data_IF_603741422532
#
_entry.id   IF_603741422532
#
_cell.length_a   1.000
_cell.length_b   1.000
_cell.length_c   1.000
_cell.angle_alpha   90.00
_cell.angle_beta   90.00
_cell.angle_gamma   90.00
#
_symmetry.space_group_name_H-M   'P 1'
#
loop_
_entity.id
_entity.type
_entity.pdbx_description
1 polymer ?
#
# COMPACT_ATOMS: atom_id res chain seq x y z
N UNK A 1 3.24 41.11 46.95
CA UNK A 1 3.08 41.99 45.68
C UNK A 1 3.58 41.47 44.67
N UNK A 2 2.75 41.06 43.67
CA UNK A 2 3.33 40.91 42.24
C UNK A 2 3.24 42.17 41.97
N UNK A 3 4.23 42.69 41.18
CA UNK A 3 3.74 44.18 39.91
C UNK A 3 3.14 43.80 39.41
N UNK A 4 2.20 44.96 39.08
CA UNK A 4 1.05 45.50 38.13
C UNK A 4 1.67 45.05 36.74
N UNK A 5 2.92 44.65 36.19
CA UNK A 5 3.32 45.06 35.10
C UNK A 5 3.26 43.73 34.71
N UNK A 6 3.54 42.56 35.11
CA UNK A 6 3.45 41.06 34.18
C UNK A 6 2.15 40.64 33.44
N UNK A 7 0.88 41.26 34.34
CA UNK A 7 -0.30 40.64 33.85
C UNK A 7 -0.28 40.71 32.60
N UNK A 8 0.08 41.80 31.54
CA UNK A 8 0.70 40.96 29.92
C UNK A 8 0.94 40.32 29.16
N UNK A 9 2.19 40.00 29.78
CA UNK A 9 3.12 38.88 29.47
C UNK A 9 2.40 37.32 29.48
N UNK A 10 1.10 37.32 30.63
CA UNK A 10 0.82 35.66 30.55
C UNK A 10 -0.53 36.07 29.99
N UNK A 11 -1.25 37.31 29.08
CA UNK A 11 -2.14 36.96 28.42
C UNK A 11 -1.88 37.32 26.63
N UNK A 12 -0.37 37.38 26.63
CA UNK A 12 0.11 37.11 25.31
C UNK A 12 0.53 35.57 25.14
N UNK A 13 1.02 35.02 26.14
CA UNK A 13 1.71 33.22 26.32
C UNK A 13 0.90 32.60 26.07
N UNK A 14 -0.60 32.68 26.09
CA UNK A 14 -2.00 31.34 26.15
C UNK A 14 -2.52 31.45 25.40
N UNK A 15 -2.36 32.59 23.84
CA UNK A 15 -2.95 32.62 22.64
C UNK A 15 -1.45 31.85 21.77
N UNK A 16 -0.34 32.61 22.05
CA UNK A 16 1.02 32.04 21.33
C UNK A 16 0.82 29.84 21.52
N UNK A 17 1.01 29.35 22.74
CA UNK A 17 0.68 28.53 23.03
C UNK A 17 -0.09 27.48 22.64
N UNK A 18 -1.42 27.99 22.70
CA UNK A 18 -2.33 27.31 21.77
C UNK A 18 -2.51 27.24 20.36
N UNK A 19 -2.17 28.32 20.03
CA UNK A 19 -1.50 28.31 18.45
C UNK A 19 -0.09 27.42 17.89
N UNK A 20 0.68 26.89 18.61
CA UNK A 20 1.76 26.16 18.69
C UNK A 20 1.48 25.10 18.68
N UNK A 21 -0.02 24.81 20.17
CA UNK A 21 -0.08 23.53 19.91
C UNK A 21 -1.25 23.00 18.97
N UNK A 22 -1.54 23.98 18.55
CA UNK A 22 -2.71 23.58 16.67
C UNK A 22 -1.48 23.08 15.86
N UNK A 23 -0.34 23.52 15.68
CA UNK A 23 0.66 23.60 14.52
C UNK A 23 0.95 22.28 14.97
N UNK A 24 1.27 21.52 16.04
CA UNK A 24 2.02 20.51 16.44
C UNK A 24 1.23 18.62 16.55
N UNK A 25 -0.61 19.65 16.27
CA UNK A 25 -0.97 18.80 16.30
C UNK A 25 -1.89 18.37 14.60
N UNK A 26 -1.20 19.13 13.66
CA UNK A 26 -1.68 18.68 12.60
C UNK A 26 -0.50 17.58 12.15
N UNK A 27 -1.44 16.83 11.32
CA UNK A 27 -0.76 15.68 10.62
C UNK A 27 0.56 15.73 9.98
N UNK A 28 1.45 15.37 10.12
CA UNK A 28 2.62 15.31 9.36
C UNK A 28 2.40 14.09 8.14
N UNK A 29 2.47 15.82 7.12
CA UNK A 29 2.35 15.13 5.45
C UNK A 29 3.20 14.81 5.24
N UNK A 30 3.74 13.30 5.48
CA UNK A 30 4.60 12.83 4.53
C UNK A 30 4.07 12.37 2.98
N UNK A 31 4.69 13.53 2.10
CA UNK A 31 4.81 12.83 0.55
C UNK A 31 5.62 11.90 0.68
N UNK A 32 4.95 10.90 0.00
CA UNK A 32 5.55 9.78 -0.61
C UNK A 32 6.55 10.41 -1.93
N UNK A 33 6.71 9.88 -1.49
CA UNK A 33 8.10 10.32 -3.47
C UNK A 33 7.09 9.06 -4.01
N UNK A 34 6.58 9.18 -5.05
CA UNK A 34 6.15 7.95 -6.33
C UNK A 34 7.43 8.33 -6.50
N UNK A 35 8.22 6.97 -6.41
CA UNK A 35 8.88 6.21 -7.10
C UNK A 35 8.30 5.69 -8.36
N UNK A 36 8.65 6.81 -9.49
CA UNK A 36 7.81 5.94 -10.53
C UNK A 36 6.72 5.09 -10.62
N UNK A 37 5.52 5.28 -10.90
CA UNK A 37 4.16 4.10 -11.03
C UNK A 37 5.26 3.03 -11.50
N UNK A 38 5.71 1.68 -10.79
CA UNK A 38 6.10 1.13 -11.44
C UNK A 38 4.74 0.65 -11.81
N UNK A 39 4.40 0.22 -13.21
CA UNK A 39 3.31 -0.63 -13.41
C UNK A 39 3.52 -1.88 -13.39
N UNK A 40 4.63 -2.31 -12.89
CA UNK A 40 4.69 -4.07 -11.86
C UNK A 40 5.09 -4.00 -10.70
N UNK A 41 3.68 -4.26 -9.50
CA UNK A 41 3.90 -4.45 -8.41
C UNK A 41 4.74 -5.21 -7.69
N UNK A 42 5.31 -6.01 -8.43
CA UNK A 42 6.49 -7.02 -7.67
C UNK A 42 7.72 -5.85 -7.83
N UNK A 43 7.95 -5.46 -8.40
CA UNK A 43 9.47 -4.36 -8.49
C UNK A 43 9.23 -3.54 -7.33
N UNK A 44 7.96 -3.17 -6.35
CA UNK A 44 8.04 -2.45 -4.99
C UNK A 44 8.69 -3.43 -4.07
N UNK A 45 8.73 -4.77 -3.93
CA UNK A 45 9.80 -5.37 -3.23
C UNK A 45 10.71 -6.02 -3.78
N UNK A 46 11.14 -5.86 -5.40
CA UNK A 46 11.94 -6.67 -5.83
C UNK A 46 13.02 -5.41 -6.58
N UNK A 47 13.32 -4.59 -6.62
CA UNK A 47 14.15 -3.04 -7.22
C UNK A 47 14.86 -3.61 -7.40
N UNK A 48 15.58 -3.93 -6.00
CA UNK A 48 17.17 -4.01 -5.92
C UNK A 48 17.99 -5.69 -6.26
N UNK A 49 16.74 -6.15 -6.32
CA UNK A 49 17.22 -8.29 -6.41
C UNK A 49 17.13 -8.80 -8.13
N UNK A 50 16.16 -7.17 -9.05
CA UNK A 50 16.26 -7.32 -10.37
C UNK A 50 17.55 -6.98 -10.70
N UNK A 51 19.04 -6.12 -9.86
CA UNK A 51 20.10 -5.48 -10.56
C UNK A 51 20.71 -6.90 -9.86
N UNK A 52 20.51 -7.69 -8.89
CA UNK A 52 22.02 -8.70 -8.11
C UNK A 52 21.32 -10.07 -8.33
N UNK A 53 20.27 -10.26 -8.56
CA UNK A 53 20.11 -11.96 -8.77
C UNK A 53 19.73 -12.36 -10.75
N UNK A 54 20.71 -12.97 -11.08
CA UNK A 54 20.73 -13.34 -12.60
C UNK A 54 20.94 -12.54 -13.63
N UNK A 55 22.53 -11.65 -13.53
CA UNK A 55 22.78 -11.44 -14.66
C UNK A 55 22.73 -10.26 -15.04
N UNK A 56 21.27 -9.61 -14.77
CA UNK A 56 20.37 -8.28 -15.59
C UNK A 56 20.67 -8.61 -16.90
N UNK A 57 20.41 -9.89 -17.19
CA UNK A 57 20.09 -9.97 -18.56
C UNK A 57 18.80 -10.12 -18.99
N UNK A 58 18.36 -9.54 -19.55
CA UNK A 58 16.83 -9.47 -19.83
C UNK A 58 16.38 -10.15 -20.91
N UNK A 59 16.24 -11.13 -20.63
CA UNK A 59 15.23 -12.15 -21.76
C UNK A 59 13.96 -12.37 -22.11
N UNK A 60 13.72 -11.22 -22.96
CA UNK A 60 12.51 -10.88 -23.28
C UNK A 60 11.39 -10.20 -21.93
N UNK A 61 12.00 -8.83 -22.22
CA UNK A 61 10.60 -7.64 -21.69
C UNK A 61 9.59 -7.79 -22.72
N UNK A 62 8.49 -8.26 -22.30
CA UNK A 62 7.13 -8.24 -22.72
C UNK A 62 6.45 -6.47 -22.34
N UNK A 63 6.83 -5.31 -22.74
CA UNK A 63 6.12 -3.87 -22.47
C UNK A 63 4.66 -4.03 -21.73
N UNK A 64 4.63 -4.98 -20.61
CA UNK A 64 3.62 -5.20 -19.49
C UNK A 64 3.51 -5.12 -18.62
N UNK A 65 2.99 -4.25 -18.05
CA UNK A 65 2.23 -4.11 -16.48
C UNK A 65 3.12 -4.77 -15.63
N UNK A 66 2.56 -5.94 -15.91
CA UNK A 66 2.95 -7.41 -15.05
C UNK A 66 3.89 -8.47 -15.09
N UNK A 67 5.19 -8.00 -16.34
CA UNK A 67 5.86 -8.78 -17.15
C UNK A 67 6.92 -9.58 -16.33
N UNK A 68 6.65 -9.42 -15.19
CA UNK A 68 7.23 -10.87 -13.93
C UNK A 68 6.07 -11.76 -13.73
N UNK A 69 5.14 -11.49 -13.65
CA UNK A 69 4.05 -12.79 -13.34
C UNK A 69 3.91 -12.98 -14.93
N UNK A 70 3.82 -12.50 -16.32
CA UNK A 70 4.08 -12.95 -17.51
C UNK A 70 4.59 -14.11 -17.64
N UNK A 71 6.24 -14.33 -16.78
CA UNK A 71 6.91 -15.63 -17.59
C UNK A 71 6.71 -16.56 -15.77
N UNK A 72 6.95 -15.59 -14.22
CA UNK A 72 6.70 -16.29 -13.37
C UNK A 72 5.83 -16.59 -12.80
N UNK A 73 4.70 -17.00 -13.39
CA UNK A 73 3.12 -16.73 -12.66
C UNK A 73 3.45 -16.05 -11.10
N UNK A 74 2.23 -16.23 -10.21
CA UNK A 74 2.03 -15.48 -9.27
C UNK A 74 0.63 -14.91 -9.39
N UNK A 75 0.45 -14.20 -8.01
CA UNK A 75 -0.25 -13.05 -8.15
C UNK A 75 0.01 -11.39 -8.16
N UNK A 76 -0.13 -10.97 -9.10
CA UNK A 76 0.77 -9.50 -9.57
C UNK A 76 -0.10 -8.27 -8.82
N UNK A 77 -1.24 -9.13 -8.32
CA UNK A 77 -2.44 -7.65 -8.05
C UNK A 77 -2.79 -7.86 -6.55
N UNK A 78 -1.76 -8.69 -5.40
CA UNK A 78 -1.36 -8.87 -4.13
C UNK A 78 0.01 -7.94 -3.96
N UNK A 79 -0.32 -7.36 -2.61
CA UNK A 79 1.38 -7.10 -2.15
C UNK A 79 1.44 -7.58 -1.09
N UNK A 80 0.26 -8.55 -0.38
CA UNK A 80 1.16 -9.67 0.83
C UNK A 80 1.52 -10.68 -0.10
N UNK A 81 3.08 -10.51 0.54
CA UNK A 81 4.40 -12.04 -0.19
C UNK A 81 3.41 -13.20 -0.55
N UNK A 82 3.08 -13.51 0.58
CA UNK A 82 2.28 -15.29 0.59
C UNK A 82 1.16 -15.21 -0.81
N UNK A 83 -0.08 -14.46 -0.45
CA UNK A 83 -0.83 -14.30 -1.62
C UNK A 83 0.18 -14.10 -3.28
N UNK A 84 1.07 -13.32 -2.90
CA UNK A 84 1.47 -12.75 -4.39
C UNK A 84 2.47 -13.49 -5.28
N UNK A 85 3.45 -14.54 -4.34
CA UNK A 85 4.30 -15.62 -4.51
C UNK A 85 3.00 -16.73 -4.64
N UNK A 86 2.14 -17.07 -4.20
CA UNK A 86 1.32 -18.03 -4.19
C UNK A 86 0.97 -18.76 -5.99
N UNK A 87 1.82 -20.09 -6.20
CA UNK A 87 1.71 -20.42 -7.36
C UNK A 87 2.86 -20.01 -8.44
N UNK A 88 3.70 -19.24 -7.78
CA UNK A 88 5.01 -18.83 -8.55
C UNK A 88 5.99 -19.63 -9.39
N UNK A 89 6.09 -19.72 -10.23
CA UNK A 89 7.74 -20.07 -10.79
C UNK A 89 8.91 -19.54 -10.76
N UNK A 90 9.64 -20.14 -9.70
CA UNK A 90 10.91 -19.77 -10.11
C UNK A 90 11.65 -19.91 -11.39
N UNK A 91 11.52 -20.87 -11.84
CA UNK A 91 12.37 -21.16 -13.38
C UNK A 91 11.27 -21.62 -14.19
N UNK A 92 10.56 -20.80 -15.16
CA UNK A 92 10.04 -21.01 -16.31
C UNK A 92 9.84 -21.73 -17.47
N UNK A 93 11.21 -22.09 -17.40
CA UNK A 93 11.88 -23.03 -18.39
C UNK A 93 11.63 -24.27 -18.01
N UNK A 94 11.69 -24.60 -16.44
CA UNK A 94 11.26 -25.89 -16.03
C UNK A 94 10.18 -27.17 -16.27
N UNK A 95 9.36 -26.40 -16.91
CA UNK A 95 7.90 -27.22 -18.02
C UNK A 95 7.89 -27.22 -19.27
N UNK A 96 9.52 -27.38 -20.00
CA UNK A 96 9.59 -27.49 -20.92
C UNK A 96 9.19 -25.90 -21.98
N UNK A 97 9.45 -24.51 -21.20
CA UNK A 97 8.76 -23.67 -21.71
C UNK A 97 7.49 -23.33 -21.90
N UNK A 98 6.41 -24.10 -21.13
CA UNK A 98 4.94 -24.46 -22.06
C UNK A 98 4.91 -22.83 -21.69
N UNK A 99 4.80 -21.91 -20.67
CA UNK A 99 5.13 -20.16 -20.96
C UNK A 99 5.44 -19.85 -21.70
N UNK A 100 6.35 -19.95 -22.81
CA UNK A 100 6.61 -19.21 -24.17
C UNK A 100 5.66 -19.71 -25.02
N UNK A 101 4.90 -20.49 -24.89
CA UNK A 101 4.15 -20.82 -25.82
C UNK A 101 2.96 -20.28 -25.94
N UNK A 102 2.55 -19.23 -25.11
CA UNK A 102 1.52 -18.20 -25.05
C UNK A 102 1.65 -17.09 -25.75
N UNK A 103 3.07 -16.71 -26.16
CA UNK A 103 3.67 -15.49 -26.77
C UNK A 103 4.25 -16.32 -28.04
N UNK A 104 4.67 -17.30 -28.41
CA UNK A 104 5.64 -18.00 -29.73
C UNK A 104 5.24 -19.32 -30.04
N UNK A 105 5.67 -19.69 -31.12
CA UNK A 105 4.98 -20.58 -32.23
C UNK A 105 5.47 -21.61 -31.54
N UNK A 106 5.11 -22.98 -31.36
CA UNK A 106 5.55 -24.18 -30.85
C UNK A 106 6.90 -24.26 -31.36
N UNK A 107 7.11 -23.74 -32.75
CA UNK A 107 8.60 -24.11 -33.45
C UNK A 107 9.84 -23.33 -33.62
N UNK A 108 9.46 -22.08 -32.54
CA UNK A 108 10.04 -20.99 -32.33
C UNK A 108 10.73 -21.13 -30.91
N UNK A 109 10.02 -21.89 -30.13
CA UNK A 109 9.91 -21.90 -28.68
C UNK A 109 11.60 -22.82 -28.35
N UNK A 110 11.56 -23.84 -28.79
CA UNK A 110 13.29 -24.52 -28.83
C UNK A 110 14.63 -23.62 -28.76
N UNK A 111 14.43 -22.72 -29.93
CA UNK A 111 15.40 -21.92 -30.65
C UNK A 111 15.30 -20.73 -29.32
N UNK A 112 14.29 -19.97 -28.85
CA UNK A 112 14.18 -19.15 -28.24
C UNK A 112 14.88 -19.84 -26.56
N UNK A 113 14.70 -20.95 -26.24
CA UNK A 113 15.14 -21.40 -25.23
C UNK A 113 16.64 -22.01 -24.93
N UNK A 114 16.48 -21.68 -25.84
CA UNK A 114 18.55 -22.22 -26.18
C UNK A 114 19.23 -20.93 -26.35
N UNK A 115 18.38 -19.82 -27.12
CA UNK A 115 19.32 -18.54 -26.78
C UNK A 115 19.15 -17.65 -25.13
N UNK A 116 17.59 -18.16 -24.51
CA UNK A 116 17.62 -17.73 -22.85
C UNK A 116 18.80 -18.47 -22.53
N UNK A 117 19.31 -19.51 -22.38
CA UNK A 117 20.16 -20.51 -21.75
C UNK A 117 21.60 -19.72 -21.99
N UNK A 118 21.50 -19.52 -23.26
CA UNK A 118 23.20 -18.48 -23.64
C UNK A 118 23.11 -17.53 -22.92
N UNK A 119 22.17 -16.80 -23.11
CA UNK A 119 22.05 -15.57 -22.28
C UNK A 119 22.36 -15.30 -20.98
N UNK A 120 22.67 -16.31 -20.31
CA UNK A 120 22.54 -16.31 -19.11
C UNK A 120 20.99 -16.89 -18.17
N UNK A 121 20.22 -17.47 -18.38
CA UNK A 121 19.53 -18.05 -18.01
C UNK A 121 19.93 -19.48 -17.38
N UNK A 122 19.19 -20.24 -16.63
CA UNK A 122 19.64 -21.45 -16.01
C UNK A 122 20.14 -22.91 -16.90
N UNK A 123 21.66 -23.26 -16.83
CA UNK A 123 22.07 -24.34 -17.53
C UNK A 123 21.64 -25.48 -16.89
N UNK A 124 21.19 -26.05 -15.70
CA UNK A 124 20.13 -26.80 -15.17
C UNK A 124 19.47 -26.56 -14.40
N UNK A 125 18.46 -27.43 -14.70
CA UNK A 125 17.17 -27.74 -13.31
C UNK A 125 17.51 -27.88 -12.39
N UNK A 126 17.44 -27.36 -11.37
CA UNK A 126 17.53 -27.85 -9.98
C UNK A 126 15.68 -27.89 -9.35
N UNK A 127 14.89 -29.00 -9.91
CA UNK A 127 13.66 -28.41 -9.39
C UNK A 127 13.47 -28.04 -8.01
N UNK A 128 13.07 -26.82 -7.70
CA UNK A 128 12.73 -26.25 -6.56
C UNK A 128 11.09 -27.18 -6.66
N UNK A 129 10.36 -27.59 -5.09
CA UNK A 129 9.32 -27.63 -5.17
C UNK A 129 8.13 -25.87 -5.50
N UNK A 130 7.64 -25.98 -6.31
CA UNK A 130 6.45 -24.73 -6.61
C UNK A 130 6.07 -24.43 -5.27
N UNK A 131 6.22 -23.12 -5.07
CA UNK A 131 6.35 -22.96 -3.59
C UNK A 131 5.01 -22.66 -3.12
N UNK A 132 4.48 -23.87 -2.35
CA UNK A 132 3.84 -24.06 -1.49
C UNK A 132 3.64 -23.45 0.46
N UNK A 133 2.89 -22.36 0.17
CA UNK A 133 2.93 -21.70 1.43
C UNK A 133 3.06 -22.73 2.26
N UNK A 134 3.63 -22.36 3.54
CA UNK A 134 3.70 -23.67 5.07
C UNK A 134 2.85 -23.55 5.87
N UNK A 135 1.53 -22.45 5.40
CA UNK A 135 0.49 -22.06 6.02
C UNK A 135 -0.58 -21.98 4.91
N UNK A 136 -2.03 -22.16 5.46
CA UNK A 136 -2.85 -22.08 4.02
C UNK A 136 -3.24 -20.94 4.30
N UNK A 137 -2.60 -19.81 3.37
CA UNK A 137 -3.10 -18.71 3.33
C UNK A 137 -4.54 -18.37 3.18
N UNK A 138 -5.19 -17.83 4.49
CA UNK A 138 -6.31 -17.61 4.96
C UNK A 138 -6.40 -16.21 3.86
N UNK A 139 -7.32 -16.64 3.12
CA UNK A 139 -8.20 -15.33 1.71
C UNK A 139 -8.78 -14.61 3.21
N UNK A 140 -8.33 -14.35 4.03
CA UNK A 140 -9.22 -12.92 4.94
C UNK A 140 -9.03 -12.11 3.99
N UNK A 141 -10.06 -11.99 3.73
CA UNK A 141 -11.48 -10.34 3.39
C UNK A 141 -10.98 -9.80 4.68
N UNK A 142 -10.99 -8.49 4.88
CA UNK A 142 -10.33 -7.46 5.84
C UNK A 142 -11.84 -8.22 6.70
N UNK A 143 -12.19 -8.64 7.60
CA UNK A 143 -13.18 -8.47 9.14
C UNK A 143 -13.62 -7.17 8.74
N UNK A 144 -14.80 -6.92 7.78
CA UNK A 144 -15.23 -5.78 7.84
C UNK A 144 -15.96 -5.39 9.55
N UNK A 145 -14.97 -4.42 9.35
CA UNK A 145 -15.19 -3.71 11.13
C UNK A 145 -16.47 -2.82 11.20
N UNK A 146 -17.86 -3.86 11.60
CA UNK A 146 -19.00 -3.00 11.65
C UNK A 146 -18.41 -1.65 13.19
N UNK A 147 -17.93 -0.64 12.28
CA UNK A 147 -18.16 0.65 12.33
C UNK A 147 -19.40 0.58 13.11
N UNK A 148 -19.05 0.52 14.49
CA UNK A 148 -20.05 1.35 15.32
C UNK A 148 -20.40 2.81 15.01
N UNK A 149 -21.54 2.98 14.35
CA UNK A 149 -21.74 4.51 13.91
C UNK A 149 -22.06 5.69 14.99
N UNK A 150 -22.46 4.69 16.33
CA UNK A 150 -22.05 5.71 17.61
C UNK A 150 -21.15 6.53 17.85
N UNK A 151 -20.24 5.75 17.49
CA UNK A 151 -18.69 6.06 18.31
C UNK A 151 -17.95 7.40 16.98
N UNK A 152 -18.29 6.74 15.43
CA UNK A 152 -18.13 7.67 14.61
C UNK A 152 -18.67 9.00 14.80
N UNK A 153 -19.89 8.94 14.97
CA UNK A 153 -20.68 10.31 15.41
C UNK A 153 -20.58 10.90 16.77
N UNK A 154 -19.84 10.57 17.51
CA UNK A 154 -19.88 11.16 18.63
C UNK A 154 -19.93 12.97 18.98
N UNK A 155 -18.65 13.37 17.97
CA UNK A 155 -18.66 14.02 17.78
C UNK A 155 -19.60 15.47 17.28
N UNK A 156 -20.59 14.70 16.04
CA UNK A 156 -21.82 16.16 15.95
C UNK A 156 -22.82 15.63 16.81
N UNK A 157 -23.38 14.67 17.67
CA UNK A 157 -24.34 14.43 18.86
C UNK A 157 -23.79 15.59 19.94
N UNK A 158 -22.48 15.04 20.27
CA UNK A 158 -21.81 16.52 21.52
C UNK A 158 -22.49 18.06 20.58
N UNK A 159 -21.98 17.97 19.15
CA UNK A 159 -22.32 19.38 18.48
C UNK A 159 -23.51 19.92 18.67
N UNK A 160 -25.03 18.93 18.34
CA UNK A 160 -25.88 19.09 18.07
C UNK A 160 -26.61 19.47 19.88
N UNK A 161 -26.37 18.53 20.81
CA UNK A 161 -26.81 19.03 22.30
C UNK A 161 -26.28 19.95 22.45
N UNK A 162 -24.93 21.05 22.08
CA UNK A 162 -24.78 22.22 22.49
C UNK A 162 -25.71 23.24 22.14
N UNK A 163 -25.63 22.95 20.53
CA UNK A 163 -26.46 23.81 19.84
C UNK A 163 -27.84 23.87 20.24
N UNK A 164 -28.70 22.56 20.61
CA UNK A 164 -30.20 22.59 21.20
C UNK A 164 -30.48 23.26 22.72
N UNK A 165 -29.27 22.93 23.37
CA UNK A 165 -29.50 23.69 24.66
C UNK A 165 -29.27 25.00 24.54
N UNK A 166 -28.35 25.60 23.47
CA UNK A 166 -28.27 26.97 23.45
C UNK A 166 -29.11 27.83 22.96
N UNK A 167 -30.40 27.18 21.82
CA UNK A 167 -31.36 27.26 21.31
C UNK A 167 -32.68 27.32 22.50
N UNK A 168 -32.60 26.48 23.24
CA UNK A 168 -33.72 26.11 23.85
C UNK A 168 -33.41 27.80 25.56
N UNK A 169 -32.27 28.37 25.88
CA UNK A 169 -31.95 29.13 26.62
C UNK A 169 -32.09 30.59 26.03
N UNK A 170 -32.08 30.43 24.50
CA UNK A 170 -32.59 31.28 23.63
C UNK A 170 -34.16 31.59 23.80
N UNK A 171 -34.68 30.90 23.55
CA UNK A 171 -35.75 31.03 23.41
C UNK A 171 -37.17 31.12 24.95
N UNK A 172 -36.37 30.20 25.94
CA UNK A 172 -37.04 30.33 27.13
C UNK A 172 -36.89 31.85 28.09
N UNK A 173 -35.49 32.56 27.65
CA UNK A 173 -35.19 33.88 27.85
C UNK A 173 -35.39 34.92 26.97
N UNK A 174 -35.90 34.64 25.64
CA UNK A 174 -36.28 35.59 24.52
C UNK A 174 -36.79 36.87 25.65
N UNK A 175 -36.77 38.51 25.49
CA UNK A 175 -37.78 39.13 25.96
C UNK A 175 -39.30 39.06 25.20
N UNK A 176 -38.94 38.75 24.41
CA UNK A 176 -40.57 38.60 23.26
C UNK A 176 -41.23 37.51 23.71
N UNK A 177 -41.77 37.29 24.96
CA UNK A 177 -42.95 36.31 24.64
C UNK A 177 -43.96 36.87 23.75
N UNK A 178 -45.31 36.11 23.25
CA UNK A 178 -45.98 36.48 22.56
C UNK A 178 -47.34 37.05 23.00
#
# INVERSE_FOLDING_TARGET
>A
MFAKTNRWIFVSMIPLLMALAVILSLPAQASAQTAGTSDNTCLTCHEDLYYLHDSGKLCCITTHADHCAGCHEGNPTSMKKEESHLGLLLHPQENGGAKCLECHKSEDVPIRMINFEADGGLDEVIQPEAYLPCEKTEAGFPEVREVNTLITNWKWLVGAFFAFGLWLVLVFFSPLKP
#
